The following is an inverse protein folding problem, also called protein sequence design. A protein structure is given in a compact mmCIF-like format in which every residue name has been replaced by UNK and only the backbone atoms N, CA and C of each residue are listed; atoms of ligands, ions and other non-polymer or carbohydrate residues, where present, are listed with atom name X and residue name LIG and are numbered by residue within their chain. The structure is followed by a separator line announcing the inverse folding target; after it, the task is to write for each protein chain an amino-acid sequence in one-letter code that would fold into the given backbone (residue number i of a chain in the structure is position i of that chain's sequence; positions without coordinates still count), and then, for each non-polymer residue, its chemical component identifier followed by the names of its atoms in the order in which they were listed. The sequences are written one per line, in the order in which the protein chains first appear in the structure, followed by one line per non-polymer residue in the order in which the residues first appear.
data_IF_226422147472
#
_entry.id   IF_226422147472
#
_cell.length_a   1.000
_cell.length_b   1.000
_cell.length_c   1.000
_cell.angle_alpha   90.00
_cell.angle_beta   90.00
_cell.angle_gamma   90.00
#
_symmetry.space_group_name_H-M   'P 1'
#
loop_
_entity.id
_entity.type
_entity.pdbx_description
1 polymer ?
#
# COMPACT_ATOMS: atom_id res chain seq x y z
N UNK A 1 -1.85 -7.53 -32.35
CA UNK A 1 -2.32 -8.02 -30.66
C UNK A 1 -1.33 -6.59 -30.06
N UNK A 2 -2.00 -5.88 -29.32
CA UNK A 2 -1.17 -4.74 -28.56
C UNK A 2 -1.08 -5.58 -27.91
N UNK A 3 0.09 -5.79 -27.03
CA UNK A 3 -0.12 -6.73 -25.49
C UNK A 3 -0.65 -6.03 -24.33
N UNK A 4 -1.43 -6.61 -23.61
CA UNK A 4 -1.69 -5.87 -22.02
C UNK A 4 -0.87 -4.83 -21.78
N UNK A 5 -1.14 -3.70 -21.29
CA UNK A 5 -0.05 -2.58 -20.18
C UNK A 5 0.50 -3.43 -18.82
N UNK A 6 1.41 -3.31 -18.66
CA UNK A 6 1.82 -3.82 -17.43
C UNK A 6 1.28 -2.71 -16.38
N UNK A 7 1.06 -3.32 -15.63
CA UNK A 7 0.65 -2.50 -13.88
C UNK A 7 0.46 -3.15 -12.95
N UNK A 8 -0.17 -2.27 -11.53
CA UNK A 8 0.06 -3.15 -10.68
C UNK A 8 -1.05 -2.83 -9.51
N UNK A 9 -1.81 -3.33 -8.43
CA UNK A 9 -2.63 -2.38 -7.91
C UNK A 9 -1.95 -1.61 -6.40
N UNK A 10 -2.26 -0.57 -6.57
CA UNK A 10 -1.76 0.33 -5.25
C UNK A 10 -3.24 0.35 -4.01
N UNK A 11 -2.51 -0.07 -2.81
CA UNK A 11 -3.63 -0.11 -2.16
C UNK A 11 -2.94 0.66 -0.67
N UNK A 12 -4.21 1.79 -0.44
CA UNK A 12 -3.55 2.48 0.82
C UNK A 12 -4.31 2.39 2.41
N UNK A 13 -4.05 1.43 3.18
CA UNK A 13 -4.73 1.15 4.55
C UNK A 13 -4.44 1.96 5.49
N UNK A 14 -5.88 2.69 5.70
CA UNK A 14 -5.39 4.00 7.34
C UNK A 14 -6.70 3.62 8.01
N UNK A 15 -6.65 4.04 9.39
CA UNK A 15 -7.92 4.10 10.34
C UNK A 15 -9.07 4.30 9.52
N UNK A 16 -9.11 5.31 8.37
CA UNK A 16 -10.40 6.00 8.26
C UNK A 16 -11.01 5.52 6.87
N UNK A 17 -10.40 4.85 5.98
CA UNK A 17 -10.38 4.55 4.78
C UNK A 17 -9.30 3.57 4.51
N UNK A 18 -9.68 2.77 3.46
CA UNK A 18 -9.15 2.05 2.23
C UNK A 18 -9.02 2.35 1.09
N UNK A 19 -8.09 2.70 0.23
CA UNK A 19 -8.14 2.96 -1.32
C UNK A 19 -7.42 2.26 -2.08
N UNK A 20 -7.85 1.57 -3.27
CA UNK A 20 -7.28 0.62 -4.39
C UNK A 20 -7.59 1.59 -5.38
N UNK A 21 -6.21 1.02 -6.41
CA UNK A 21 -6.38 1.68 -7.99
C UNK A 21 -5.27 1.26 -8.81
N UNK A 22 -5.63 1.04 -9.89
CA UNK A 22 -4.40 0.44 -10.86
C UNK A 22 -3.84 2.01 -11.33
N UNK A 23 -2.20 1.33 -10.95
CA UNK A 23 -1.06 2.08 -11.36
C UNK A 23 -0.14 1.87 -12.01
N UNK A 24 0.34 2.22 -13.01
CA UNK A 24 1.59 2.04 -14.05
C UNK A 24 2.86 2.06 -13.58
N UNK A 25 3.56 1.55 -14.32
CA UNK A 25 5.09 1.71 -14.19
C UNK A 25 5.88 3.28 -13.88
N UNK A 26 5.01 4.29 -14.59
CA UNK A 26 5.49 5.18 -14.52
C UNK A 26 5.26 6.32 -13.60
N UNK A 27 4.25 6.01 -12.48
CA UNK A 27 3.83 6.31 -11.47
C UNK A 27 2.12 7.33 -12.04
N UNK A 28 1.97 6.31 -13.14
CA UNK A 28 0.38 7.05 -13.77
C UNK A 28 -0.41 5.98 -13.32
N UNK A 29 -1.59 6.70 -12.34
CA UNK A 29 -3.08 6.31 -12.13
C UNK A 29 -3.59 5.80 -13.19
N UNK A 30 -3.95 4.60 -14.32
CA UNK A 30 -4.47 4.43 -15.05
C UNK A 30 -6.58 4.49 -14.67
N UNK A 31 -7.19 4.42 -13.69
CA UNK A 31 -8.02 4.62 -13.55
C UNK A 31 -8.46 5.08 -11.98
N UNK A 32 -9.81 6.13 -11.62
CA UNK A 32 -9.82 6.78 -10.52
C UNK A 32 -9.80 5.75 -9.26
N UNK A 33 -8.87 5.48 -8.17
CA UNK A 33 -8.93 5.03 -7.02
C UNK A 33 -10.36 4.87 -6.49
N UNK A 34 -10.71 3.55 -6.04
CA UNK A 34 -11.99 3.00 -5.20
C UNK A 34 -11.36 3.52 -3.73
N UNK A 35 -12.66 3.61 -3.16
CA UNK A 35 -12.23 4.04 -1.80
C UNK A 35 -13.50 3.81 -0.65
N UNK A 36 -13.11 2.90 0.49
CA UNK A 36 -14.40 2.69 1.02
C UNK A 36 -13.95 3.06 2.31
N UNK A 37 -14.74 2.82 3.40
CA UNK A 37 -14.83 3.26 5.00
C UNK A 37 -13.60 2.39 5.55
N UNK A 38 -12.73 2.35 6.27
CA UNK A 38 -12.28 0.91 6.79
C UNK A 38 -13.13 0.37 8.16
N UNK A 39 -13.61 1.37 8.69
CA UNK A 39 -14.88 0.62 10.10
C UNK A 39 -13.79 0.69 10.66
N UNK A 40 -12.08 0.80 11.53
CA UNK A 40 -11.62 0.11 12.57
C UNK A 40 -11.67 -0.43 13.89
N UNK A 41 -13.45 -0.78 14.31
CA UNK A 41 -14.24 -0.99 15.46
C UNK A 41 -14.50 -2.18 15.04
N UNK A 42 -14.76 -2.60 13.85
CA UNK A 42 -15.18 -3.77 13.13
C UNK A 42 -14.02 -5.04 13.34
N UNK A 43 -15.00 -6.08 13.41
CA UNK A 43 -14.11 -7.15 13.22
C UNK A 43 -12.83 -7.26 12.76
N UNK A 44 -11.57 -7.73 12.56
CA UNK A 44 -10.58 -7.52 11.92
C UNK A 44 -11.34 -8.40 10.60
N UNK A 45 -11.81 -9.67 10.92
CA UNK A 45 -11.92 -10.76 9.77
C UNK A 45 -12.99 -9.67 8.45
N UNK A 46 -13.93 -8.69 8.77
CA UNK A 46 -15.03 -7.64 8.38
C UNK A 46 -14.08 -6.54 7.57
N UNK A 47 -13.06 -6.14 7.84
CA UNK A 47 -12.18 -5.51 7.53
C UNK A 47 -11.68 -5.92 6.08
N UNK A 48 -10.94 -6.91 6.52
CA UNK A 48 -10.28 -8.02 5.28
C UNK A 48 -11.54 -8.20 4.27
N UNK A 49 -12.28 -9.02 4.51
CA UNK A 49 -13.18 -9.34 3.41
C UNK A 49 -13.87 -7.55 2.63
N UNK A 50 -14.18 -6.84 3.47
CA UNK A 50 -14.16 -5.50 2.73
C UNK A 50 -12.87 -5.20 1.82
N UNK A 51 -11.70 -5.58 2.22
CA UNK A 51 -10.42 -5.05 1.53
C UNK A 51 -10.38 -6.04 0.19
N UNK A 52 -11.09 -6.99 0.56
CA UNK A 52 -11.07 -8.56 -0.49
C UNK A 52 -11.86 -7.71 -1.61
N UNK A 53 -13.19 -7.59 -1.22
CA UNK A 53 -14.60 -7.19 -2.20
C UNK A 53 -13.75 -5.83 -2.92
N UNK A 54 -13.18 -4.68 -2.48
CA UNK A 54 -12.26 -3.95 -3.15
C UNK A 54 -11.49 -4.35 -3.92
N UNK A 55 -10.42 -5.08 -3.52
CA UNK A 55 -9.43 -5.80 -4.80
C UNK A 55 -10.19 -6.35 -5.43
N UNK A 56 -11.13 -7.79 -5.50
CA UNK A 56 -11.64 -7.82 -6.48
C UNK A 56 -12.41 -7.02 -7.68
N UNK A 57 -13.00 -6.44 -7.14
CA UNK A 57 -13.59 -4.97 -7.74
C UNK A 57 -12.87 -4.33 -8.89
N UNK A 58 -11.54 -3.87 -7.97
CA UNK A 58 -10.41 -3.01 -9.14
C UNK A 58 -9.83 -4.00 -10.43
N UNK A 59 -9.58 -6.04 -9.66
CA UNK A 59 -9.34 -6.84 -10.90
C UNK A 59 -10.12 -7.19 -11.86
N UNK A 60 -11.31 -6.78 -11.24
CA UNK A 60 -12.55 -6.91 -12.71
C UNK A 60 -12.34 -5.78 -13.82
N UNK A 61 -12.34 -5.01 -13.01
CA UNK A 61 -11.75 -2.99 -14.07
C UNK A 61 -10.69 -3.60 -14.81
N UNK A 62 -9.78 -4.66 -14.44
CA UNK A 62 -7.90 -4.55 -15.12
C UNK A 62 -8.17 -5.53 -16.35
N UNK A 63 -9.12 -5.72 -17.09
CA UNK A 63 -8.95 -6.51 -18.04
C UNK A 63 -7.98 -5.89 -19.22
N UNK A 64 -7.65 -5.06 -19.44
CA UNK A 64 -7.06 -4.22 -20.16
C UNK A 64 -5.25 -4.19 -19.98
N UNK A 65 -5.12 -4.72 -18.65
CA UNK A 65 -3.79 -4.69 -18.13
C UNK A 65 -3.62 -5.88 -17.67
N UNK A 66 -1.91 -5.71 -17.70
CA UNK A 66 -0.95 -7.43 -16.84
C UNK A 66 -0.71 -7.19 -15.67
N UNK A 67 -1.45 -6.85 -14.88
CA UNK A 67 -1.12 -6.85 -13.28
C UNK A 67 -0.10 -7.64 -12.58
N UNK A 68 0.71 -7.32 -12.55
CA UNK A 68 2.40 -7.48 -11.78
C UNK A 68 2.27 -8.02 -10.62
N UNK A 69 1.79 -7.34 -9.73
CA UNK A 69 1.14 -7.25 -8.44
C UNK A 69 0.38 -6.15 -7.29
N UNK A 70 0.29 -6.62 -6.17
CA UNK A 70 -0.25 -5.75 -5.43
C UNK A 70 0.63 -4.94 -4.34
N UNK A 71 0.67 -3.98 -4.26
CA UNK A 71 1.55 -2.65 -3.11
C UNK A 71 0.95 -2.40 -2.34
N UNK A 72 0.99 -2.96 -0.88
CA UNK A 72 0.15 -2.25 0.31
C UNK A 72 1.04 -1.14 0.88
N UNK A 73 0.59 0.10 0.77
CA UNK A 73 1.00 1.08 2.13
C UNK A 73 -0.56 0.99 3.10
N UNK A 74 0.01 0.75 4.46
CA UNK A 74 -0.47 0.60 5.53
C UNK A 74 -0.11 1.48 6.89
N UNK A 75 -0.86 1.99 7.27
CA UNK A 75 -0.30 2.71 8.94
C UNK A 75 0.29 1.85 9.68
N UNK A 76 1.57 1.66 10.21
CA UNK A 76 1.99 1.25 11.10
C UNK A 76 2.04 0.69 12.71
N UNK A 77 2.39 0.24 13.51
CA UNK A 77 4.34 -0.31 12.98
C UNK A 77 3.61 -1.28 12.47
N UNK A 78 4.36 -2.37 11.33
CA UNK A 78 4.69 -3.40 10.89
C UNK A 78 5.97 -3.92 10.52
N UNK A 79 5.74 -5.57 10.74
CA UNK A 79 7.17 -6.16 10.70
C UNK A 79 7.05 -6.47 8.68
N UNK A 80 7.59 -5.75 8.06
CA UNK A 80 7.64 -5.58 6.76
C UNK A 80 8.44 -6.57 6.23
N UNK A 81 9.32 -7.35 6.68
CA UNK A 81 9.96 -8.91 6.12
C UNK A 81 8.82 -9.57 6.39
N UNK A 82 7.90 -9.96 7.73
CA UNK A 82 7.28 -11.07 7.52
C UNK A 82 5.54 -10.77 7.14
N UNK A 83 5.77 -9.59 6.44
CA UNK A 83 4.57 -8.83 5.93
C UNK A 83 3.50 -8.76 7.27
N UNK A 84 3.62 -8.56 8.26
CA UNK A 84 2.70 -8.77 9.46
C UNK A 84 2.54 -7.16 9.93
N UNK A 85 1.20 -6.77 10.16
CA UNK A 85 0.52 -5.83 11.30
C UNK A 85 1.18 -6.12 12.76
N UNK A 86 1.61 -4.60 13.36
CA UNK A 86 1.97 -5.40 14.63
C UNK A 86 1.01 -4.66 15.80
N UNK A 87 1.19 -3.69 16.35
CA UNK A 87 0.60 -3.09 17.53
C UNK A 87 -0.22 -1.87 16.52
N UNK A 88 -1.05 -1.89 15.69
CA UNK A 88 -1.06 -0.50 14.96
C UNK A 88 -2.39 0.07 15.97
N UNK A 89 -2.47 1.04 16.77
CA UNK A 89 -3.33 2.05 17.18
C UNK A 89 -4.41 1.89 16.37
N UNK A 90 -4.38 2.71 14.81
CA UNK A 90 -5.57 3.05 13.97
C UNK A 90 -6.32 1.25 13.60
N UNK A 91 -6.11 1.07 13.46
CA UNK A 91 -6.20 -0.60 13.13
C UNK A 91 -6.72 -1.78 14.36
N UNK A 92 -6.68 -1.58 15.59
CA UNK A 92 -7.21 -2.61 16.77
C UNK A 92 -7.50 -3.74 16.64
N UNK A 93 -7.85 -4.21 15.74
CA UNK A 93 -8.43 -5.71 15.70
C UNK A 93 -7.68 -6.31 14.63
N UNK A 94 -7.02 -5.78 14.05
CA UNK A 94 -5.67 -6.07 12.80
C UNK A 94 -4.23 -6.55 13.38
N UNK A 95 -4.27 -6.41 14.68
CA UNK A 95 -2.84 -6.33 15.28
C UNK A 95 -2.05 -7.33 15.36
N UNK A 96 -1.03 -7.65 15.00
CA UNK A 96 -0.62 -9.22 14.73
C UNK A 96 -0.96 -9.82 13.13
N UNK A 97 -1.65 -9.04 12.30
CA UNK A 97 -2.74 -9.79 11.84
C UNK A 97 -1.02 -10.16 10.30
N UNK A 98 -1.20 -11.17 9.44
CA UNK A 98 -0.41 -11.75 8.33
C UNK A 98 -0.91 -10.96 7.45
N UNK A 99 -0.94 -9.31 7.42
CA UNK A 99 -1.62 -9.30 5.95
C UNK A 99 -1.34 -9.69 4.70
N UNK A 100 -0.01 -9.31 4.45
CA UNK A 100 0.72 -10.37 3.10
C UNK A 100 0.03 -11.02 2.88
N UNK A 101 0.70 -12.45 3.71
CA UNK A 101 0.54 -13.81 3.46
C UNK A 101 -1.14 -13.90 3.00
N UNK A 102 -2.10 -13.50 3.86
CA UNK A 102 -3.50 -13.61 3.96
C UNK A 102 -4.06 -12.93 2.92
N UNK A 103 -3.57 -11.54 1.88
CA UNK A 103 -3.66 -11.61 0.16
C UNK A 103 -3.44 -12.37 -0.76
N UNK A 104 -2.38 -12.89 -0.38
CA UNK A 104 -1.38 -13.40 -1.46
C UNK A 104 -2.03 -15.03 -1.01
N UNK A 105 -2.73 -15.79 -0.69
CA UNK A 105 -3.39 -16.89 -0.50
C UNK A 105 -4.84 -16.82 -1.41
N UNK A 106 -5.62 -15.36 -1.04
CA UNK A 106 -6.62 -15.23 -2.11
C UNK A 106 -6.10 -14.73 -3.27
N UNK A 107 -5.33 -14.14 -3.70
CA UNK A 107 -4.80 -13.51 -5.03
C UNK A 107 -3.76 -13.79 -5.50
N UNK A 108 -3.74 -14.93 -6.52
CA UNK A 108 -2.12 -15.55 -6.91
C UNK A 108 -1.55 -14.40 -7.41
N UNK A 109 -1.09 -13.20 -6.33
CA UNK A 109 -0.26 -12.43 -7.00
C UNK A 109 0.77 -11.97 -6.05
N UNK A 110 2.01 -11.60 -6.27
CA UNK A 110 2.97 -11.21 -4.97
C UNK A 110 2.61 -9.65 -4.80
N UNK A 111 2.70 -9.71 -3.78
CA UNK A 111 2.10 -8.45 -2.54
C UNK A 111 3.47 -7.94 -1.51
N UNK A 112 3.88 -6.95 -1.65
CA UNK A 112 4.57 -6.16 -1.10
C UNK A 112 3.86 -5.21 -0.09
N UNK A 113 3.99 -4.90 1.18
CA UNK A 113 3.43 -4.15 2.37
C UNK A 113 4.62 -3.80 2.66
N UNK A 114 4.18 -2.34 2.86
CA UNK A 114 5.28 -1.23 3.55
C UNK A 114 4.29 -0.46 4.18
N UNK A 115 4.83 0.82 5.42
CA UNK A 115 4.16 1.92 5.71
C UNK A 115 3.74 2.86 4.72
N UNK A 116 2.62 3.65 4.93
CA UNK A 116 2.28 4.53 4.14
C UNK A 116 2.76 5.62 4.00
N UNK A 117 3.69 6.12 4.79
CA UNK A 117 4.41 7.26 4.35
C UNK A 117 5.62 6.45 4.01
N UNK A 118 6.49 5.34 3.94
CA UNK A 118 7.03 5.31 3.13
C UNK A 118 6.86 5.42 1.61
N UNK A 119 5.78 4.53 1.68
CA UNK A 119 5.09 4.22 0.38
C UNK A 119 4.94 5.76 -0.40
N UNK A 120 4.75 6.87 0.30
CA UNK A 120 4.38 7.94 -0.67
C UNK A 120 5.50 8.73 -0.58
N UNK A 121 6.54 8.77 0.12
CA UNK A 121 7.64 9.73 -0.12
C UNK A 121 8.53 9.37 -0.84
N UNK A 122 8.76 7.38 -1.57
CA UNK A 122 8.89 6.98 -2.38
C UNK A 122 8.40 6.97 -3.67
N UNK A 123 7.55 7.41 -3.67
CA UNK A 123 6.66 8.03 -4.93
C UNK A 123 7.13 9.03 -5.07
N UNK A 124 6.99 10.03 -4.73
CA UNK A 124 7.66 11.71 -4.50
C UNK A 124 9.14 11.45 -4.99
N UNK A 125 9.66 10.53 -4.61
CA UNK A 125 11.43 9.69 -5.12
C UNK A 125 11.74 9.91 -6.57
N UNK A 126 10.58 9.08 -6.70
CA UNK A 126 10.58 8.56 -8.10
C UNK A 126 10.23 9.26 -9.29
N UNK A 127 8.96 9.50 -9.00
CA UNK A 127 8.36 10.28 -9.90
C UNK A 127 7.62 11.79 -9.79
N UNK A 128 7.48 12.53 -8.51
CA UNK A 128 7.34 12.99 -7.79
C UNK A 128 8.15 14.60 -7.37
N UNK A 129 7.97 15.29 -6.73
CA UNK A 129 8.98 16.68 -6.13
C UNK A 129 10.58 15.80 -5.75
N UNK A 130 10.65 14.57 -5.64
CA UNK A 130 12.19 14.33 -5.00
C UNK A 130 12.76 13.83 -6.08
N UNK A 131 12.02 13.46 -7.61
CA UNK A 131 13.08 13.22 -8.76
C UNK A 131 14.20 13.62 -9.39
N UNK A 132 14.79 13.19 -9.17
CA UNK A 132 16.48 13.52 -9.49
C UNK A 132 17.38 13.70 -8.33
N UNK A 133 16.74 14.01 -7.48
CA UNK A 133 17.70 14.18 -6.07
C UNK A 133 18.11 12.66 -5.18
N UNK A 134 19.62 12.59 -5.09
CA UNK A 134 20.49 11.60 -4.62
C UNK A 134 19.48 11.07 -3.24
N UNK A 135 19.04 12.08 -2.64
CA UNK A 135 18.65 11.78 -1.29
C UNK A 135 17.14 12.58 -1.17
N UNK A 136 16.56 12.30 -0.77
CA UNK A 136 14.88 12.98 -0.28
C UNK A 136 14.42 12.36 1.35
N UNK A 137 14.27 13.44 1.83
CA UNK A 137 13.70 13.51 3.60
C UNK A 137 12.00 13.87 2.87
N UNK A 138 11.25 13.12 3.51
CA UNK A 138 9.57 13.51 3.53
C UNK A 138 9.27 13.18 4.86
N UNK A 139 7.85 14.33 5.01
CA UNK A 139 7.17 14.13 5.82
C UNK A 139 5.79 13.90 5.63
N UNK A 140 4.85 13.11 6.06
CA UNK A 140 3.30 13.51 5.69
C UNK A 140 2.99 13.78 6.78
N UNK A 141 1.54 14.52 6.72
CA UNK A 141 1.01 15.57 8.17
C UNK A 141 -0.34 15.47 8.09
N UNK A 142 -0.82 14.38 8.68
CA UNK A 142 -2.42 14.11 8.71
C UNK A 142 -3.01 13.60 9.99
N UNK A 143 -3.45 12.78 10.54
CA UNK A 143 -4.22 12.49 11.61
C UNK A 143 -2.86 12.44 12.64
N UNK A 144 -1.93 11.88 11.92
CA UNK A 144 0.02 11.51 12.32
C UNK A 144 0.41 12.62 12.25
N UNK A 145 1.96 12.27 12.13
CA UNK A 145 3.43 12.79 11.53
C UNK A 145 3.88 11.41 10.66
N UNK A 146 4.00 11.38 9.62
CA UNK A 146 4.92 10.16 8.84
C UNK A 146 6.07 10.80 8.53
N UNK A 147 7.16 9.86 8.48
CA UNK A 147 8.48 10.43 8.26
C UNK A 147 9.21 9.33 7.10
N UNK A 148 9.74 9.58 6.05
CA UNK A 148 10.45 8.20 5.34
C UNK A 148 11.92 9.56 4.70
N UNK A 149 12.78 8.90 4.67
CA UNK A 149 13.98 8.66 4.23
C UNK A 149 14.62 7.83 2.70
N UNK A 150 14.98 8.68 1.87
CA UNK A 150 14.57 8.02 0.49
C UNK A 150 16.19 8.28 0.47
N UNK A 151 17.45 7.28 0.44
CA UNK A 151 18.65 7.44 0.02
C UNK A 151 18.83 6.46 -1.18
N UNK A 152 19.97 6.64 -2.04
CA UNK A 152 20.31 6.09 -3.45
C UNK A 152 18.82 5.37 -4.21
N UNK A 153 17.63 5.98 -4.12
CA UNK A 153 16.69 5.01 -4.47
C UNK A 153 15.84 3.93 -3.63
N UNK A 154 16.76 3.68 -2.68
CA UNK A 154 16.00 3.17 -1.30
C UNK A 154 15.62 3.69 0.26
N UNK A 155 14.36 3.12 0.57
CA UNK A 155 13.81 3.67 1.70
C UNK A 155 15.00 2.98 2.69
N UNK A 156 15.33 4.40 3.53
CA UNK A 156 16.28 3.92 4.80
C UNK A 156 15.69 3.80 5.58
N UNK A 157 15.72 2.47 6.18
CA UNK A 157 15.50 1.57 7.26
C UNK A 157 16.07 1.84 8.97
N UNK A 158 15.50 2.18 9.75
CA UNK A 158 16.14 1.68 11.25
C UNK A 158 15.70 0.67 11.73
N UNK A 159 16.89 -0.39 12.28
CA UNK A 159 16.02 -1.55 13.08
C UNK A 159 15.13 -1.13 14.29
N UNK A 160 14.04 -0.20 14.43
CA UNK A 160 12.88 -0.01 15.18
C UNK A 160 11.60 -0.22 14.54
N UNK A 161 11.00 -0.55 14.26
CA UNK A 161 9.73 -0.86 13.74
C UNK A 161 9.32 0.49 13.47
N UNK A 162 9.23 0.73 12.34
CA UNK A 162 8.36 2.19 11.85
C UNK A 162 7.27 1.37 10.69
#
# INVERSE_FOLDING_TARGET
MMGRRKAAIGVDIGGTKISAGIVGGEGLVYASPRTIATNPKEPGEVIIANLFSLLKNILADAADYDIQGIGIGCTGPLDIDKGILLDVENLPTLNYFPLKDTVEQVFPLRVILDNDANALIYAEALWGAGRNAGSVLGFTLGTGIGCAWINGGKVWRVYFYS
#
